data_IF_981883680540
#
_entry.id   IF_981883680540
#
_cell.length_a   1.000
_cell.length_b   1.000
_cell.length_c   1.000
_cell.angle_alpha   90.00
_cell.angle_beta   90.00
_cell.angle_gamma   90.00
#
_symmetry.space_group_name_H-M   'P 1'
#
loop_
_entity.id
_entity.type
_entity.pdbx_description
1 polymer ?
#
# COMPACT_ATOMS: atom_id res chain seq x y z
N UNK A 1 6.15 58.12 50.22
CA UNK A 1 5.66 57.40 50.10
C UNK A 1 5.69 56.51 48.89
N UNK A 2 7.06 55.59 48.44
CA UNK A 2 6.99 54.83 47.20
C UNK A 2 5.88 53.58 47.32
N UNK A 3 5.22 53.29 46.40
CA UNK A 3 4.43 52.15 46.69
C UNK A 3 5.24 51.59 45.70
N UNK A 4 5.87 49.92 45.57
CA UNK A 4 6.84 49.30 44.74
C UNK A 4 5.57 48.37 44.52
N UNK A 5 4.79 48.31 43.24
CA UNK A 5 4.05 46.92 42.73
C UNK A 5 4.61 45.68 41.94
N UNK A 6 4.79 44.77 42.99
CA UNK A 6 5.69 43.70 42.48
C UNK A 6 5.08 42.93 41.04
N UNK A 7 5.11 43.16 40.17
CA UNK A 7 4.88 42.47 39.19
C UNK A 7 5.38 41.16 38.86
N UNK A 8 4.74 39.99 39.29
CA UNK A 8 4.51 38.61 39.39
C UNK A 8 4.33 37.68 38.12
N UNK A 9 5.93 37.74 37.00
CA UNK A 9 5.40 37.40 36.08
C UNK A 9 5.23 35.43 36.46
N UNK A 10 4.20 34.97 35.78
CA UNK A 10 4.05 33.85 36.42
C UNK A 10 4.48 33.18 34.68
N UNK A 11 5.75 32.55 35.02
CA UNK A 11 6.53 31.89 33.78
C UNK A 11 5.41 30.06 33.80
N UNK A 12 4.56 29.83 33.10
CA UNK A 12 4.20 29.14 32.88
C UNK A 12 5.47 27.89 32.13
N UNK A 13 5.76 26.74 32.26
CA UNK A 13 6.38 25.83 31.38
C UNK A 13 5.47 25.15 30.44
N UNK A 14 6.36 25.99 29.32
CA UNK A 14 5.59 25.00 28.41
C UNK A 14 6.23 23.59 28.16
N UNK A 15 5.27 22.82 28.79
CA UNK A 15 5.08 21.39 28.47
C UNK A 15 5.38 20.98 27.11
N UNK A 16 6.44 20.68 26.27
CA UNK A 16 6.33 20.46 25.07
C UNK A 16 5.53 19.06 25.31
N UNK A 17 4.49 18.51 25.21
CA UNK A 17 4.57 16.97 24.63
C UNK A 17 5.10 16.60 23.22
N UNK A 18 6.25 15.90 23.83
CA UNK A 18 7.28 15.14 22.92
C UNK A 18 5.95 14.26 22.86
N UNK A 19 5.19 13.79 21.20
CA UNK A 19 5.00 12.77 20.71
C UNK A 19 5.88 12.24 20.73
N UNK A 20 7.01 11.20 21.65
CA UNK A 20 7.06 9.68 21.02
C UNK A 20 6.79 9.10 20.43
N UNK A 21 7.03 8.70 18.76
CA UNK A 21 6.66 7.90 18.39
C UNK A 21 6.84 6.34 19.37
N UNK A 22 5.72 6.12 19.36
CA UNK A 22 5.47 4.33 20.22
C UNK A 22 6.14 3.52 19.44
N UNK A 23 7.51 3.31 19.77
CA UNK A 23 8.46 2.02 19.19
C UNK A 23 7.40 0.88 19.14
N UNK A 24 7.04 0.28 18.14
CA UNK A 24 6.27 -0.89 17.97
C UNK A 24 7.01 -1.92 19.02
N UNK A 25 6.16 -2.13 19.46
CA UNK A 25 6.32 -4.03 20.12
C UNK A 25 6.11 -5.23 19.57
N UNK A 26 7.45 -5.37 18.89
CA UNK A 26 8.01 -6.41 18.56
C UNK A 26 7.74 -7.80 18.97
N UNK A 27 7.65 -8.23 19.75
CA UNK A 27 6.86 -9.04 20.18
C UNK A 27 5.47 -9.45 20.18
N UNK A 28 5.01 -8.58 19.65
CA UNK A 28 3.16 -8.55 19.31
C UNK A 28 3.64 -8.65 17.57
N UNK A 29 2.26 -9.32 17.09
CA UNK A 29 1.73 -9.44 15.53
C UNK A 29 1.76 -8.10 15.30
N UNK A 30 2.84 -7.31 14.29
CA UNK A 30 2.78 -5.97 13.86
C UNK A 30 3.27 -6.42 12.27
N UNK A 31 3.07 -6.11 11.56
CA UNK A 31 3.54 -5.97 10.17
C UNK A 31 2.77 -4.87 9.25
N UNK A 32 3.05 -3.26 9.13
CA UNK A 32 2.13 -2.81 8.54
C UNK A 32 2.37 -2.64 7.15
N UNK A 33 1.31 -2.02 6.56
CA UNK A 33 1.16 -2.50 5.18
C UNK A 33 1.30 -1.38 4.67
N UNK A 34 1.98 -0.93 3.58
CA UNK A 34 2.07 0.41 2.85
C UNK A 34 2.01 0.12 1.08
N UNK A 35 1.25 1.42 0.61
CA UNK A 35 1.18 1.45 -0.81
C UNK A 35 1.83 2.50 -1.39
N UNK A 36 2.72 2.79 -2.24
CA UNK A 36 3.21 3.61 -2.73
C UNK A 36 2.37 4.98 -3.06
N UNK A 37 1.33 4.78 -3.18
CA UNK A 37 0.09 5.58 -3.68
C UNK A 37 -0.89 5.35 -2.62
N UNK A 38 -1.78 6.23 -2.09
CA UNK A 38 -3.42 5.98 -1.92
C UNK A 38 -4.42 6.10 -2.76
N UNK A 39 -4.30 6.45 -4.18
CA UNK A 39 -5.07 6.73 -5.00
C UNK A 39 -3.94 5.95 -6.43
N UNK A 40 -4.27 5.40 -7.60
CA UNK A 40 -4.29 4.66 -8.38
C UNK A 40 -5.35 5.29 -9.83
N UNK A 41 -4.56 4.81 -11.01
CA UNK A 41 -5.20 4.80 -11.92
C UNK A 41 -5.18 3.01 -12.59
N UNK A 42 -6.68 2.88 -13.12
CA UNK A 42 -7.08 1.58 -13.81
C UNK A 42 -6.23 0.70 -14.06
N UNK A 43 -5.03 0.55 -14.97
CA UNK A 43 -4.50 0.37 -15.26
C UNK A 43 -3.10 1.00 -14.84
N UNK A 44 -2.71 1.43 -13.59
CA UNK A 44 -1.54 1.31 -13.20
C UNK A 44 -0.80 0.35 -11.97
N UNK A 45 0.54 0.51 -12.14
CA UNK A 45 1.87 -0.31 -11.14
C UNK A 45 1.16 0.11 -9.93
N UNK A 46 0.98 -1.30 -8.87
CA UNK A 46 1.18 -0.94 -7.36
C UNK A 46 2.22 -1.85 -6.96
N UNK A 47 2.70 -0.86 -5.92
CA UNK A 47 3.70 -1.10 -5.05
C UNK A 47 3.43 -1.11 -3.47
N UNK A 48 3.83 -2.49 -3.32
CA UNK A 48 3.47 -2.85 -1.75
C UNK A 48 4.69 -3.07 -1.00
N UNK A 49 4.53 -2.62 0.12
CA UNK A 49 5.89 -2.97 1.23
C UNK A 49 5.34 -3.18 2.35
N UNK A 50 5.68 -4.27 2.80
CA UNK A 50 5.47 -4.79 4.18
C UNK A 50 6.78 -4.84 5.31
N UNK A 51 6.53 -4.28 6.54
CA UNK A 51 7.33 -4.07 7.34
C UNK A 51 7.47 -5.19 8.23
N UNK A 52 7.78 -6.52 8.32
CA UNK A 52 7.71 -7.46 9.24
C UNK A 52 8.45 -8.04 9.79
N UNK A 53 9.81 -7.64 10.67
CA UNK A 53 11.37 -8.04 11.12
C UNK A 53 11.12 -9.08 11.34
N UNK A 54 10.18 -9.37 12.09
CA UNK A 54 9.75 -11.14 12.79
C UNK A 54 9.81 -12.10 11.57
N UNK A 55 9.59 -12.03 10.61
CA UNK A 55 9.46 -12.73 9.72
C UNK A 55 11.00 -12.62 8.54
N UNK A 56 12.20 -12.08 9.45
CA UNK A 56 13.25 -11.87 8.66
C UNK A 56 14.13 -13.29 8.98
N UNK A 57 14.47 -14.48 8.51
CA UNK A 57 15.15 -15.19 9.83
C UNK A 57 16.65 -15.74 9.32
N UNK A 58 16.96 -15.07 7.92
CA UNK A 58 18.84 -15.07 7.56
C UNK A 58 19.27 -13.97 7.76
N UNK A 59 20.40 -13.29 8.30
CA UNK A 59 21.07 -12.21 8.27
C UNK A 59 21.71 -11.80 6.86
N UNK A 60 22.21 -13.08 5.96
CA UNK A 60 22.82 -13.04 4.88
C UNK A 60 21.57 -13.60 3.52
N UNK A 61 20.58 -13.68 4.09
CA UNK A 61 19.57 -14.35 3.06
C UNK A 61 18.48 -13.53 2.66
N UNK A 62 17.95 -13.44 1.55
CA UNK A 62 16.93 -12.95 0.59
C UNK A 62 16.06 -13.92 1.48
N UNK A 63 15.11 -13.01 2.25
CA UNK A 63 13.73 -13.77 2.81
C UNK A 63 12.51 -13.56 2.25
N UNK A 64 11.83 -14.31 2.16
CA UNK A 64 10.09 -14.51 1.67
C UNK A 64 8.59 -14.40 2.05
N UNK A 65 7.52 -13.97 2.43
CA UNK A 65 6.34 -13.70 2.94
C UNK A 65 5.53 -13.93 2.09
N UNK A 66 4.65 -14.28 2.07
CA UNK A 66 2.97 -14.41 1.77
C UNK A 66 2.92 -15.67 0.65
N UNK A 67 3.82 -16.52 0.41
CA UNK A 67 3.29 -17.52 -0.50
C UNK A 67 3.11 -19.14 -0.17
N UNK A 68 3.06 -18.86 1.61
CA UNK A 68 2.45 -19.84 2.97
C UNK A 68 0.70 -20.30 2.47
N UNK A 69 0.14 -20.29 2.43
CA UNK A 69 -1.59 -20.63 2.57
C UNK A 69 -2.20 -20.35 4.40
N UNK A 70 -0.98 -20.72 4.96
CA UNK A 70 -1.11 -20.36 6.28
C UNK A 70 -0.53 -19.29 7.02
N UNK A 71 0.24 -18.72 6.13
CA UNK A 71 0.70 -16.87 6.13
C UNK A 71 0.42 -16.37 4.92
N UNK A 72 -0.30 -16.44 4.35
CA UNK A 72 -1.11 -15.95 2.94
C UNK A 72 -0.64 -14.39 2.69
N UNK A 73 0.11 -13.55 2.02
CA UNK A 73 -0.47 -12.24 1.29
C UNK A 73 -1.46 -12.57 0.56
N UNK A 74 -2.65 -11.96 0.71
CA UNK A 74 -3.76 -11.43 -0.38
C UNK A 74 -4.03 -10.03 -1.20
N UNK A 75 -3.68 -9.69 -2.40
CA UNK A 75 -4.17 -8.87 -2.96
C UNK A 75 -5.86 -8.78 -3.76
N UNK A 76 -6.43 -8.27 -3.69
CA UNK A 76 -7.90 -7.99 -4.42
C UNK A 76 -8.73 -6.95 -4.68
N UNK A 77 -9.45 -6.79 -5.97
CA UNK A 77 -10.48 -5.84 -5.81
C UNK A 77 -11.45 -6.65 -5.68
N UNK A 78 -12.72 -6.15 -6.15
CA UNK A 78 -13.87 -6.29 -5.31
C UNK A 78 -14.22 -7.86 -5.59
N UNK A 79 -13.83 -8.22 -7.08
CA UNK A 79 -14.58 -9.26 -8.39
C UNK A 79 -13.02 -9.95 -8.16
N UNK A 80 -11.97 -9.32 -8.07
CA UNK A 80 -10.61 -10.40 -8.43
C UNK A 80 -9.91 -10.41 -7.29
N UNK A 81 -8.78 -11.42 -7.27
CA UNK A 81 -7.97 -12.41 -6.05
C UNK A 81 -6.57 -12.49 -6.36
N UNK A 82 -5.50 -12.25 -6.11
CA UNK A 82 -4.48 -12.91 -6.32
C UNK A 82 -4.41 -13.69 -5.00
N UNK A 83 -4.14 -15.19 -4.95
CA UNK A 83 -3.45 -15.63 -3.58
C UNK A 83 -2.26 -16.07 -3.47
N UNK A 84 -1.58 -16.02 -2.21
CA UNK A 84 -0.70 -16.31 -1.37
C UNK A 84 0.75 -15.65 -2.22
N UNK A 85 0.85 -14.32 -2.56
CA UNK A 85 1.35 -13.50 -3.58
C UNK A 85 2.46 -12.91 -2.95
N UNK A 86 4.01 -13.99 -3.15
CA UNK A 86 5.28 -13.58 -2.68
C UNK A 86 5.36 -12.32 -2.67
N UNK A 87 6.28 -11.60 -1.86
CA UNK A 87 6.69 -10.76 -1.35
C UNK A 87 8.48 -10.96 -1.20
N UNK A 88 9.43 -10.34 -1.78
CA UNK A 88 10.82 -10.34 -1.50
C UNK A 88 10.99 -9.46 -0.12
N UNK A 89 12.12 -9.64 0.68
CA UNK A 89 12.88 -9.18 1.31
C UNK A 89 13.58 -8.02 0.65
N UNK A 90 13.60 -6.42 0.48
CA UNK A 90 14.20 -5.18 -0.22
C UNK A 90 15.87 -5.84 0.11
N UNK A 91 16.47 -5.86 1.06
CA UNK A 91 17.68 -6.18 1.54
C UNK A 91 17.92 -7.18 2.80
N UNK A 92 19.01 -8.33 2.11
CA UNK A 92 19.34 -8.65 3.87
C UNK A 92 19.14 -8.53 5.25
N UNK A 93 18.19 -9.07 5.82
CA UNK A 93 17.99 -8.34 7.20
C UNK A 93 17.31 -7.28 7.39
N UNK A 94 16.72 -6.77 6.61
CA UNK A 94 16.02 -5.72 6.55
C UNK A 94 14.77 -5.58 7.16
N UNK A 95 14.15 -6.88 7.10
CA UNK A 95 12.66 -7.21 7.25
C UNK A 95 11.57 -6.28 6.71
N UNK A 96 12.28 -5.94 5.58
CA UNK A 96 11.06 -5.19 4.57
C UNK A 96 10.65 -5.70 3.52
N UNK A 97 9.57 -6.45 3.33
CA UNK A 97 9.68 -6.96 2.24
C UNK A 97 8.56 -6.27 1.06
N UNK A 98 9.18 -6.30 -0.40
CA UNK A 98 8.62 -5.43 -1.19
C UNK A 98 7.50 -6.50 -2.69
N UNK A 99 6.79 -5.74 -3.03
CA UNK A 99 6.19 -6.68 -4.61
C UNK A 99 5.72 -5.42 -5.32
N UNK A 100 5.18 -6.13 -5.89
CA UNK A 100 4.51 -5.25 -7.12
C UNK A 100 3.69 -6.04 -8.43
N UNK A 101 2.46 -5.43 -8.41
CA UNK A 101 1.33 -5.53 -9.71
C UNK A 101 1.18 -4.64 -10.24
N UNK A 102 0.74 -5.00 -11.50
CA UNK A 102 -0.14 -4.12 -12.50
C UNK A 102 -1.42 -4.22 -12.65
N UNK A 103 -2.44 -3.11 -12.78
CA UNK A 103 -3.59 -3.11 -12.56
C UNK A 103 -4.32 -3.36 -14.00
N UNK A 104 -4.86 -4.11 -14.38
CA UNK A 104 -5.06 -4.14 -15.59
C UNK A 104 -6.82 -3.92 -16.32
N UNK A 105 -7.61 -2.71 -15.11
CA UNK A 105 -8.50 -2.25 -15.46
C UNK A 105 -9.98 -3.54 -15.96
N UNK A 106 -10.52 -2.81 -16.54
CA UNK A 106 -12.04 -3.47 -16.52
C UNK A 106 -12.16 -3.71 -18.35
N UNK A 107 -13.06 -4.62 -18.88
CA UNK A 107 -13.56 -4.83 -20.24
C UNK A 107 -14.42 -3.65 -20.23
N UNK A 108 -13.68 -3.04 -21.25
CA UNK A 108 -14.03 -1.89 -22.19
C UNK A 108 -14.01 -1.65 -23.42
N UNK A 109 -15.16 -1.07 -24.09
CA UNK A 109 -15.01 -0.99 -25.75
C UNK A 109 -14.88 0.68 -25.69
N UNK A 110 -13.48 1.00 -26.28
CA UNK A 110 -13.14 2.11 -26.76
C UNK A 110 -13.72 2.75 -27.38
N UNK A 111 -14.06 2.22 -28.28
CA UNK A 111 -14.38 2.86 -30.03
C UNK A 111 -15.67 3.21 -30.57
N UNK A 112 -16.61 2.29 -29.60
CA UNK A 112 -18.27 2.34 -29.94
C UNK A 112 -19.13 1.09 -30.74
N UNK A 113 -18.00 0.36 -31.10
CA UNK A 113 -18.20 -0.94 -32.17
C UNK A 113 -18.75 -2.14 -31.15
N UNK A 114 -19.00 -2.06 -30.34
CA UNK A 114 -19.27 -3.01 -29.32
C UNK A 114 -18.67 -4.39 -29.13
N UNK A 115 -17.46 -4.10 -29.27
CA UNK A 115 -16.45 -4.99 -28.95
C UNK A 115 -15.39 -4.72 -28.00
N UNK A 116 -14.85 -5.42 -27.18
CA UNK A 116 -13.66 -5.02 -25.75
C UNK A 116 -12.75 -5.06 -26.32
N UNK A 117 -12.19 -3.53 -26.32
CA UNK A 117 -10.82 -3.29 -26.39
C UNK A 117 -9.67 -3.57 -25.73
N UNK A 118 -9.90 -4.05 -24.26
CA UNK A 118 -8.88 -4.19 -23.37
C UNK A 118 -9.10 -5.38 -22.98
N UNK A 119 -8.42 -5.72 -22.51
CA UNK A 119 -8.14 -7.62 -22.40
C UNK A 119 -7.66 -7.17 -20.37
N UNK A 120 -8.44 -7.10 -19.88
CA UNK A 120 -8.16 -7.48 -18.12
C UNK A 120 -7.39 -9.04 -18.00
N UNK A 121 -7.04 -8.89 -16.94
CA UNK A 121 -6.54 -10.43 -16.18
C UNK A 121 -5.83 -10.34 -15.06
N UNK A 122 -6.35 -11.21 -14.55
CA UNK A 122 -5.59 -11.74 -13.00
C UNK A 122 -5.00 -13.11 -12.98
N UNK A 123 -3.17 -12.30 -12.71
CA UNK A 123 -2.66 -13.90 -12.62
C UNK A 123 -1.18 -13.17 -11.97
N UNK A 124 -0.79 -14.35 -11.27
CA UNK A 124 0.81 -13.90 -10.78
C UNK A 124 1.09 -15.13 -9.16
N UNK A 125 2.21 -14.93 -8.90
CA UNK A 125 2.32 -15.24 -7.69
C UNK A 125 3.43 -14.65 -6.89
N UNK A 126 3.64 -13.21 -7.40
CA UNK A 126 4.36 -12.44 -7.27
C UNK A 126 6.24 -12.74 -7.32
N UNK A 127 7.35 -12.03 -6.78
CA UNK A 127 7.17 -10.86 -6.48
C UNK A 127 7.03 -9.46 -7.29
N UNK A 128 7.24 -9.62 -8.47
CA UNK A 128 6.67 -9.27 -9.69
C UNK A 128 5.93 -9.91 -10.84
N UNK A 129 5.27 -8.93 -12.02
CA UNK A 129 4.49 -9.81 -12.82
C UNK A 129 3.54 -9.92 -12.80
N UNK A 130 3.16 -9.42 -11.46
CA UNK A 130 1.01 -10.39 -10.86
C UNK A 130 0.84 -9.25 -12.05
N UNK A 131 -0.32 -9.45 -12.07
CA UNK A 131 -1.42 -8.52 -12.74
C UNK A 131 -3.10 -8.77 -12.03
N UNK A 132 -3.68 -7.87 -11.65
CA UNK A 132 -4.77 -8.23 -11.31
C UNK A 132 -6.19 -6.73 -11.47
N UNK A 133 -7.50 -7.59 -12.25
CA UNK A 133 -8.46 -7.03 -13.07
C UNK A 133 -9.12 -5.85 -11.55
N UNK A 134 -9.29 -4.76 -12.34
CA UNK A 134 -10.36 -4.59 -11.25
C UNK A 134 -11.09 -3.37 -11.91
N UNK A 135 -12.62 -3.09 -11.23
CA UNK A 135 -13.15 -2.60 -12.03
C UNK A 135 -13.09 -0.96 -11.74
N UNK A 136 -14.23 -0.06 -12.28
CA UNK A 136 -14.25 1.42 -12.76
C UNK A 136 -14.42 1.63 -11.28
N UNK A 137 -13.92 2.80 -10.89
CA UNK A 137 -14.04 3.35 -9.57
C UNK A 137 -14.06 2.21 -8.31
N UNK A 138 -13.00 1.80 -8.11
CA UNK A 138 -12.94 0.27 -7.22
C UNK A 138 -12.25 0.52 -5.96
N UNK A 139 -11.55 -0.63 -5.30
CA UNK A 139 -9.99 -0.29 -4.40
C UNK A 139 -9.55 -1.13 -4.85
N UNK A 140 -8.18 -1.45 -3.70
CA UNK A 140 -7.56 -2.34 -3.85
C UNK A 140 -6.91 -2.89 -2.48
N UNK A 141 -6.85 -3.95 -2.13
CA UNK A 141 -7.22 -4.01 -0.68
C UNK A 141 -5.62 -5.07 -0.67
N UNK A 142 -4.64 -5.30 0.11
CA UNK A 142 -3.71 -6.19 0.59
C UNK A 142 -3.84 -6.82 1.66
N UNK A 143 -3.74 -8.41 2.07
CA UNK A 143 -3.87 -8.55 3.17
C UNK A 143 -3.21 -9.28 3.93
N UNK A 144 -2.09 -9.73 4.76
CA UNK A 144 -1.16 -10.08 5.50
C UNK A 144 -2.22 -11.38 6.89
N UNK A 145 -1.93 -12.43 6.55
CA UNK A 145 -2.25 -13.41 7.58
C UNK A 145 -0.98 -13.36 8.57
N UNK A 146 -0.39 -12.44 9.22
CA UNK A 146 0.68 -11.94 10.07
C UNK A 146 1.06 -13.44 10.88
N UNK A 147 0.26 -14.21 11.90
CA UNK A 147 0.39 -15.01 12.79
C UNK A 147 -1.22 -15.52 12.76
N UNK A 148 -1.17 -16.85 13.35
CA UNK A 148 -2.56 -17.79 13.65
C UNK A 148 -3.56 -17.00 14.07
N UNK A 149 -4.77 -16.37 12.99
CA UNK A 149 -5.64 -15.92 13.34
C UNK A 149 -5.42 -14.39 13.57
N UNK A 150 -3.85 -13.75 13.11
CA UNK A 150 -4.25 -12.15 12.77
C UNK A 150 -3.95 -12.17 11.41
N UNK A 151 -4.83 -11.37 10.74
CA UNK A 151 -4.85 -10.65 9.44
C UNK A 151 -4.60 -8.98 9.61
N UNK A 152 -3.61 -8.73 9.16
CA UNK A 152 -3.43 -7.19 8.66
C UNK A 152 -3.94 -6.87 7.78
N UNK A 153 -4.56 -5.65 7.18
CA UNK A 153 -5.03 -5.06 6.02
C UNK A 153 -4.51 -3.89 5.81
N UNK A 154 -4.73 -3.46 4.34
CA UNK A 154 -4.40 -1.72 3.94
C UNK A 154 -5.11 -1.69 2.86
N UNK A 155 -5.75 -0.40 2.27
CA UNK A 155 -6.51 -0.30 1.07
C UNK A 155 -6.03 1.05 0.76
N UNK A 156 -5.88 0.98 -0.88
CA UNK A 156 -6.36 2.28 -1.43
C UNK A 156 -7.15 2.23 -2.91
N UNK A 157 -7.44 3.89 -3.49
CA UNK A 157 -8.90 3.75 -4.04
C UNK A 157 -7.86 3.69 -5.55
N UNK A 158 -9.42 2.77 -6.02
CA UNK A 158 -8.70 2.75 -7.86
C UNK A 158 -9.64 3.73 -8.57
N UNK A 159 -9.19 4.88 -9.31
CA UNK A 159 -10.26 5.96 -9.73
C UNK A 159 -9.90 5.66 -11.55
N UNK A 160 -11.31 5.89 -12.28
CA UNK A 160 -11.09 5.98 -13.12
C UNK A 160 -10.81 7.83 -13.96
N UNK A 161 -9.73 7.79 -14.30
CA UNK A 161 -9.69 9.32 -14.69
C UNK A 161 -9.58 8.81 -16.37
N UNK A 162 -10.61 10.06 -16.68
CA UNK A 162 -10.61 10.15 -18.46
C UNK A 162 -10.05 11.35 -18.57
N UNK A 163 -9.12 11.01 -19.40
CA UNK A 163 -7.96 12.20 -19.35
C UNK A 163 -8.61 13.86 -20.35
N UNK A 164 -8.32 14.68 -19.92
CA UNK A 164 -8.82 15.94 -20.15
C UNK A 164 -7.74 16.06 -21.16
N UNK A 165 -8.29 16.33 -22.70
CA UNK A 165 -7.85 16.63 -23.36
C UNK A 165 -7.83 17.92 -23.90
N UNK A 166 -6.78 18.49 -23.69
CA UNK A 166 -6.68 20.29 -24.03
C UNK A 166 -5.93 20.22 -25.50
N UNK A 167 -6.96 20.78 -26.35
CA UNK A 167 -7.30 21.02 -27.59
C UNK A 167 -6.18 22.71 -27.94
N UNK A 168 -4.70 22.99 -28.14
CA UNK A 168 -4.13 23.85 -27.94
C UNK A 168 -4.22 24.37 -29.53
N UNK A 169 -4.72 24.88 -30.27
CA UNK A 169 -4.74 25.62 -31.10
C UNK A 169 -4.21 26.44 -31.69
N UNK A 170 -2.99 25.87 -32.39
CA UNK A 170 -1.94 26.00 -33.07
C UNK A 170 -2.11 27.37 -34.16
N UNK A 171 -2.33 28.72 -33.85
CA UNK A 171 -2.63 29.67 -34.43
C UNK A 171 -1.34 29.60 -35.49
N UNK A 172 -1.42 29.68 -36.73
CA UNK A 172 -0.04 30.09 -37.64
C UNK A 172 -0.16 31.47 -37.75
#
# INVERSE_FOLDING_TARGET
MLKYVFLFLLLLPFSQLAFGEEIPDYNKPYAPIFFNKSVYSWTEKVEITIVAPSWNTGINLIDSIGGDPDYAVNIYTNNHKLKEYRLYEKDPSSGIFTGEIILTGFLHDVNGDKVDDTNPRTMGAGPNGGYLQNDKDSGITVSFEFADGVVLSESARIEWNKGELEIIEVTE
#
